data_IF_097577451657
#
_entry.id   IF_097577451657
#
_cell.length_a   1.000
_cell.length_b   1.000
_cell.length_c   1.000
_cell.angle_alpha   90.00
_cell.angle_beta   90.00
_cell.angle_gamma   90.00
#
_symmetry.space_group_name_H-M   'P 1'
#
loop_
_entity.id
_entity.type
_entity.pdbx_description
1 polymer ?
#
# COMPACT_ATOMS: atom_id res chain seq x y z
N UNK A 1 -40.55 -12.20 -58.64
CA UNK A 1 -40.73 -12.19 -57.35
C UNK A 1 -40.62 -13.54 -56.47
N UNK A 2 -39.69 -14.42 -56.85
CA UNK A 2 -39.82 -15.70 -56.96
C UNK A 2 -38.46 -16.62 -55.80
N UNK A 3 -37.31 -15.57 -55.91
CA UNK A 3 -36.07 -15.91 -55.48
C UNK A 3 -36.06 -15.44 -53.81
N UNK A 4 -36.49 -14.84 -53.10
CA UNK A 4 -36.12 -14.30 -51.78
C UNK A 4 -36.98 -15.71 -50.71
N UNK A 5 -37.57 -16.31 -51.14
CA UNK A 5 -38.14 -17.18 -50.36
C UNK A 5 -37.51 -18.16 -49.94
N UNK A 6 -36.64 -18.90 -51.09
CA UNK A 6 -35.61 -20.66 -50.76
C UNK A 6 -34.59 -20.13 -49.77
N UNK A 7 -33.97 -18.86 -50.25
CA UNK A 7 -32.87 -18.52 -49.44
C UNK A 7 -33.29 -18.56 -48.07
N UNK A 8 -34.60 -17.88 -47.46
CA UNK A 8 -34.64 -17.57 -46.07
C UNK A 8 -34.91 -19.42 -45.59
N UNK A 9 -35.84 -20.33 -46.36
CA UNK A 9 -36.28 -21.56 -45.92
C UNK A 9 -34.89 -22.33 -45.53
N UNK A 10 -33.65 -22.38 -46.48
CA UNK A 10 -32.35 -22.58 -46.38
C UNK A 10 -31.63 -22.53 -44.79
N UNK A 11 -31.76 -20.63 -45.22
CA UNK A 11 -31.02 -20.92 -43.75
C UNK A 11 -31.61 -21.23 -42.08
N UNK A 12 -32.92 -21.18 -42.47
CA UNK A 12 -34.21 -21.50 -41.32
C UNK A 12 -33.66 -22.57 -40.81
N UNK A 13 -33.68 -23.75 -41.93
CA UNK A 13 -33.36 -25.20 -41.85
C UNK A 13 -31.75 -25.50 -41.67
N UNK A 14 -30.55 -24.65 -41.88
CA UNK A 14 -29.13 -24.90 -41.15
C UNK A 14 -29.33 -24.75 -39.69
N UNK A 15 -30.17 -23.45 -39.06
CA UNK A 15 -30.59 -23.14 -37.83
C UNK A 15 -30.85 -24.16 -36.91
N UNK A 16 -31.86 -25.05 -37.51
CA UNK A 16 -32.87 -26.26 -37.04
C UNK A 16 -32.09 -27.56 -36.85
N UNK A 17 -30.80 -27.62 -37.06
CA UNK A 17 -29.99 -28.95 -37.23
C UNK A 17 -28.76 -28.69 -36.04
N UNK A 18 -28.79 -27.34 -35.20
CA UNK A 18 -27.97 -27.32 -34.21
C UNK A 18 -28.45 -27.92 -33.54
N UNK A 19 -27.81 -29.02 -32.84
CA UNK A 19 -28.29 -29.42 -31.79
C UNK A 19 -28.18 -29.30 -30.46
N UNK A 20 -28.63 -28.31 -30.12
CA UNK A 20 -28.25 -27.50 -28.97
C UNK A 20 -27.79 -27.89 -27.46
N UNK A 21 -27.98 -29.50 -27.40
CA UNK A 21 -27.46 -30.67 -26.42
C UNK A 21 -25.88 -30.62 -26.81
N UNK A 22 -24.91 -30.03 -27.39
CA UNK A 22 -24.12 -30.63 -27.92
C UNK A 22 -23.10 -29.05 -27.34
N UNK A 23 -23.54 -28.17 -27.15
CA UNK A 23 -23.40 -26.87 -26.24
C UNK A 23 -22.58 -26.97 -24.64
N UNK A 24 -21.68 -27.11 -24.38
CA UNK A 24 -21.16 -27.00 -22.90
C UNK A 24 -21.70 -25.92 -21.95
N UNK A 25 -22.75 -26.25 -21.47
CA UNK A 25 -23.48 -25.30 -20.46
C UNK A 25 -22.33 -24.99 -19.68
N UNK A 26 -22.06 -23.50 -19.73
CA UNK A 26 -21.03 -23.10 -18.86
C UNK A 26 -21.37 -21.95 -18.05
N UNK A 27 -20.91 -22.31 -16.65
CA UNK A 27 -21.64 -21.38 -15.34
C UNK A 27 -20.52 -20.32 -14.92
N UNK A 28 -20.72 -19.13 -15.21
CA UNK A 28 -19.91 -18.47 -14.44
C UNK A 28 -19.79 -17.74 -13.35
N UNK A 29 -19.00 -18.23 -12.60
CA UNK A 29 -19.22 -17.43 -10.93
C UNK A 29 -18.39 -16.90 -10.63
N UNK A 30 -18.62 -15.81 -10.48
CA UNK A 30 -18.13 -13.95 -9.91
C UNK A 30 -17.87 -14.20 -8.41
N UNK A 31 -17.16 -14.58 -7.62
CA UNK A 31 -16.12 -14.67 -6.17
C UNK A 31 -16.26 -12.81 -5.81
N UNK A 32 -16.79 -12.82 -4.57
CA UNK A 32 -16.80 -11.43 -4.05
C UNK A 32 -15.15 -11.36 -3.63
N UNK A 33 -14.35 -12.28 -3.25
CA UNK A 33 -12.84 -12.58 -2.38
C UNK A 33 -12.59 -13.27 -4.05
N UNK A 34 -10.87 -13.07 -4.28
CA UNK A 34 -10.41 -14.18 -5.26
C UNK A 34 -9.59 -15.53 -4.65
N UNK A 35 -9.40 -15.22 -3.09
CA UNK A 35 -9.15 -15.86 -2.42
C UNK A 35 -10.16 -17.25 -2.04
N UNK A 36 -11.39 -16.99 -2.64
CA UNK A 36 -12.41 -17.83 -2.20
C UNK A 36 -12.41 -18.96 -2.92
N UNK A 37 -11.33 -18.68 -4.47
CA UNK A 37 -11.47 -19.90 -5.10
C UNK A 37 -11.37 -21.26 -5.00
N UNK A 38 -9.91 -21.14 -4.07
CA UNK A 38 -10.03 -22.55 -3.39
C UNK A 38 -11.17 -23.69 -3.11
N UNK A 39 -12.04 -22.92 -2.01
CA UNK A 39 -13.06 -23.06 -1.58
C UNK A 39 -14.14 -23.52 -2.38
N UNK A 40 -14.17 -23.38 -3.71
CA UNK A 40 -15.41 -23.23 -4.35
C UNK A 40 -14.69 -24.45 -5.15
N UNK A 41 -13.19 -24.43 -5.55
CA UNK A 41 -12.61 -25.88 -6.24
C UNK A 41 -12.71 -26.73 -5.34
N UNK A 42 -12.50 -27.09 -3.98
CA UNK A 42 -12.79 -28.25 -3.57
C UNK A 42 -14.35 -28.57 -3.33
N UNK A 43 -15.39 -27.88 -3.19
CA UNK A 43 -16.84 -28.20 -3.19
C UNK A 43 -17.10 -28.96 -4.27
N UNK A 44 -16.80 -28.12 -5.20
CA UNK A 44 -17.22 -28.72 -6.69
C UNK A 44 -16.42 -30.33 -7.64
N UNK A 45 -15.17 -30.02 -7.13
CA UNK A 45 -14.56 -31.50 -6.80
C UNK A 45 -15.06 -32.30 -6.48
N UNK A 46 -15.08 -33.48 -7.60
CA UNK A 46 -15.88 -34.59 -7.25
C UNK A 46 -17.30 -34.82 -8.06
N UNK A 47 -17.80 -33.38 -8.47
CA UNK A 47 -19.59 -33.87 -8.86
C UNK A 47 -19.66 -34.31 -9.90
N UNK A 48 -19.96 -35.07 -10.40
CA UNK A 48 -20.02 -35.54 -11.56
C UNK A 48 -21.09 -34.92 -12.61
N UNK A 49 -21.71 -34.17 -12.50
CA UNK A 49 -22.42 -32.61 -13.19
C UNK A 49 -20.83 -31.72 -13.95
N UNK A 50 -20.09 -31.82 -13.26
CA UNK A 50 -18.94 -30.87 -13.54
C UNK A 50 -17.81 -31.19 -14.35
N UNK A 51 -17.70 -30.94 -15.64
CA UNK A 51 -16.76 -31.98 -16.34
C UNK A 51 -15.45 -31.63 -16.22
N UNK A 52 -15.65 -29.82 -16.39
CA UNK A 52 -13.80 -29.01 -16.22
C UNK A 52 -14.56 -28.00 -15.74
N UNK A 53 -13.32 -27.87 -14.32
CA UNK A 53 -13.31 -26.30 -13.72
C UNK A 53 -12.46 -25.21 -14.60
N UNK A 54 -12.55 -24.63 -15.30
CA UNK A 54 -11.71 -23.43 -15.75
C UNK A 54 -11.40 -22.56 -15.15
N UNK A 55 -10.75 -22.48 -13.16
CA UNK A 55 -10.42 -21.61 -12.69
C UNK A 55 -9.74 -20.97 -13.46
N UNK A 56 -9.97 -19.48 -13.93
CA UNK A 56 -8.11 -18.48 -13.82
C UNK A 56 -7.71 -18.72 -12.97
N UNK A 57 -7.73 -19.58 -11.72
CA UNK A 57 -6.75 -19.39 -9.83
C UNK A 57 -5.76 -19.67 -10.41
N UNK A 58 -4.83 -20.49 -11.39
CA UNK A 58 -3.40 -20.27 -10.99
C UNK A 58 -2.95 -18.81 -11.99
N UNK A 59 -3.66 -18.11 -12.68
CA UNK A 59 -3.25 -17.06 -12.40
C UNK A 59 -3.61 -16.00 -11.95
N UNK A 60 -4.21 -16.53 -11.22
CA UNK A 60 -5.04 -15.24 -9.79
C UNK A 60 -3.79 -15.32 -9.08
N UNK A 61 -3.52 -16.53 -8.20
CA UNK A 61 -2.86 -17.44 -7.51
C UNK A 61 -1.35 -16.54 -8.09
N UNK A 62 -1.09 -16.70 -8.96
CA UNK A 62 0.56 -15.88 -9.23
C UNK A 62 0.60 -14.56 -9.21
N UNK A 63 -0.54 -14.02 -9.37
CA UNK A 63 -0.59 -12.22 -9.28
C UNK A 63 -0.86 -12.14 -8.12
N UNK A 64 -1.39 -12.84 -6.58
CA UNK A 64 -1.52 -12.49 -5.86
C UNK A 64 -0.34 -12.98 -5.26
N UNK A 65 0.42 -13.87 -5.12
CA UNK A 65 1.86 -14.20 -4.57
C UNK A 65 2.92 -12.81 -5.46
N UNK A 66 2.57 -12.52 -6.60
CA UNK A 66 3.52 -11.28 -6.90
C UNK A 66 2.94 -10.02 -6.35
N UNK A 67 1.78 -10.12 -6.06
CA UNK A 67 1.69 -8.73 -5.08
C UNK A 67 1.79 -8.66 -3.66
N UNK A 68 2.12 -9.73 -2.97
CA UNK A 68 2.06 -10.31 -1.34
C UNK A 68 4.02 -10.02 -1.53
N UNK A 69 4.69 -10.77 -2.56
CA UNK A 69 5.96 -10.39 -2.76
C UNK A 69 6.37 -8.54 -2.84
N UNK A 70 5.42 -8.50 -3.88
CA UNK A 70 6.34 -6.71 -3.89
C UNK A 70 6.09 -5.82 -2.58
N UNK A 71 4.49 -6.23 -2.22
CA UNK A 71 4.89 -5.28 -0.36
C UNK A 71 5.80 -6.27 0.09
N UNK A 72 6.15 -7.19 0.87
CA UNK A 72 6.73 -7.83 1.50
C UNK A 72 8.32 -7.13 1.18
N UNK A 73 8.80 -7.29 0.40
CA UNK A 73 9.74 -6.08 -0.23
C UNK A 73 9.35 -4.85 -0.21
N UNK A 74 8.46 -3.91 -0.79
CA UNK A 74 8.61 -2.55 0.04
C UNK A 74 8.52 -2.22 1.13
N UNK A 75 7.76 -3.15 2.08
CA UNK A 75 7.97 -3.09 3.60
C UNK A 75 9.30 -3.06 4.38
N UNK A 76 10.05 -4.64 3.71
CA UNK A 76 11.45 -4.64 3.89
C UNK A 76 12.30 -3.20 3.71
N UNK A 77 12.13 -2.64 2.32
CA UNK A 77 12.48 -1.42 2.24
C UNK A 77 12.12 -0.21 2.97
N UNK A 78 11.16 -0.39 3.08
CA UNK A 78 10.62 0.90 3.84
C UNK A 78 11.58 0.89 5.54
N UNK A 79 11.23 -0.19 6.24
CA UNK A 79 11.85 -0.44 7.51
C UNK A 79 13.61 -0.25 6.97
N UNK A 80 14.65 -0.17 6.14
CA UNK A 80 15.60 -0.03 6.45
C UNK A 80 15.57 0.98 5.93
N UNK A 81 15.58 2.52 5.04
CA UNK A 81 14.83 3.10 5.15
C UNK A 81 14.42 4.10 6.22
N UNK A 82 13.52 3.80 6.75
CA UNK A 82 13.45 3.98 8.38
C UNK A 82 14.47 4.21 9.31
N UNK A 83 15.26 2.64 9.37
CA UNK A 83 16.82 2.58 10.27
C UNK A 83 17.14 3.80 9.73
N UNK A 84 17.92 3.82 8.49
CA UNK A 84 19.05 4.28 8.04
C UNK A 84 18.54 6.32 8.60
N UNK A 85 17.14 6.70 8.40
CA UNK A 85 16.68 7.96 8.85
C UNK A 85 17.01 7.74 10.29
N UNK A 86 16.44 7.35 10.98
CA UNK A 86 16.88 7.08 12.68
C UNK A 86 18.25 7.09 13.27
N UNK A 87 19.13 6.41 12.79
CA UNK A 87 20.52 6.86 12.51
C UNK A 87 20.89 8.03 12.07
N UNK A 88 20.67 8.47 11.00
CA UNK A 88 20.87 10.21 10.29
C UNK A 88 20.20 11.20 11.60
N UNK A 89 19.26 10.93 11.55
CA UNK A 89 18.43 12.09 12.79
C UNK A 89 19.10 12.11 14.41
N UNK A 90 19.65 10.74 14.63
CA UNK A 90 21.17 10.66 16.38
C UNK A 90 22.25 11.57 15.52
N UNK A 91 22.53 11.31 14.39
CA UNK A 91 23.80 11.72 14.25
C UNK A 91 23.38 13.43 13.83
N UNK A 92 22.92 13.89 13.14
CA UNK A 92 22.94 15.41 13.30
C UNK A 92 22.79 15.68 14.55
N UNK A 93 21.67 15.45 15.30
CA UNK A 93 21.40 15.63 16.87
C UNK A 93 22.70 15.91 17.81
N UNK A 94 23.51 14.84 17.63
CA UNK A 94 24.66 14.74 18.12
C UNK A 94 25.71 15.50 17.70
N UNK A 95 26.01 15.89 16.56
CA UNK A 95 26.41 17.28 15.56
C UNK A 95 26.04 18.38 16.08
N UNK A 96 24.75 18.58 16.45
CA UNK A 96 24.13 19.97 16.68
C UNK A 96 24.34 20.29 18.15
N UNK A 97 24.22 19.08 19.44
CA UNK A 97 24.69 19.24 20.80
C UNK A 97 26.10 19.09 21.00
N UNK A 98 26.66 19.01 19.96
CA UNK A 98 28.51 18.98 20.07
C UNK A 98 29.10 20.66 19.55
N UNK A 99 28.17 21.07 18.66
CA UNK A 99 28.23 22.40 18.63
C UNK A 99 27.62 23.74 19.65
N UNK A 100 26.48 23.33 20.10
CA UNK A 100 26.37 24.36 21.51
C UNK A 100 26.72 23.50 22.67
N UNK A 101 28.10 23.09 22.61
CA UNK A 101 28.30 22.57 23.93
C UNK A 101 28.40 23.50 24.75
N UNK A 102 29.14 25.03 24.03
CA UNK A 102 29.42 25.79 25.35
C UNK A 102 27.82 26.24 25.93
N UNK A 103 26.98 26.11 25.29
CA UNK A 103 26.09 26.50 25.64
C UNK A 103 24.67 25.75 26.82
N UNK A 104 25.39 24.69 26.74
CA UNK A 104 24.84 23.40 27.59
C UNK A 104 25.71 23.55 28.59
N UNK A 105 26.88 23.64 29.02
CA UNK A 105 27.66 24.06 29.57
C UNK A 105 27.54 25.01 30.79
N UNK A 106 26.99 26.16 30.70
CA UNK A 106 26.41 27.32 30.52
C UNK A 106 25.42 26.80 31.44
N UNK A 107 24.18 26.04 31.09
CA UNK A 107 23.36 26.11 31.62
C UNK A 107 23.17 24.92 32.86
N UNK A 108 24.46 23.91 32.76
CA UNK A 108 24.30 22.82 33.86
C UNK A 108 24.83 23.61 34.81
N UNK A 109 26.13 25.07 34.55
CA UNK A 109 26.89 25.65 35.68
C UNK A 109 25.71 26.03 36.64
N UNK A 110 24.87 26.71 35.69
CA UNK A 110 23.30 27.64 36.49
C UNK A 110 22.57 26.08 37.16
N UNK A 111 22.58 25.62 36.98
CA UNK A 111 21.46 24.20 37.57
C UNK A 111 20.40 23.91 36.67
N UNK A 112 20.75 23.89 35.63
CA UNK A 112 19.22 23.76 34.93
C UNK A 112 19.46 22.02 34.53
N UNK A 113 18.13 21.50 34.90
CA UNK A 113 17.70 20.09 34.54
C UNK A 113 17.99 19.27 33.36
N UNK A 114 18.63 17.96 33.26
CA UNK A 114 19.03 17.65 32.29
C UNK A 114 17.70 17.31 30.87
N UNK A 115 16.71 17.56 31.52
CA UNK A 115 15.09 17.82 30.86
C UNK A 115 14.80 18.85 29.92
N UNK A 116 15.57 20.12 30.77
CA UNK A 116 15.56 21.23 30.12
C UNK A 116 16.51 21.45 29.16
N UNK A 117 17.71 21.22 29.23
CA UNK A 117 18.89 21.18 28.41
C UNK A 117 18.35 20.10 26.99
N UNK A 118 17.76 18.79 27.04
CA UNK A 118 17.14 18.11 26.19
C UNK A 118 16.10 18.48 25.33
N UNK A 119 15.31 19.37 25.85
CA UNK A 119 13.70 20.15 25.18
C UNK A 119 13.65 20.55 23.99
N UNK A 120 14.56 21.56 23.68
CA UNK A 120 14.84 22.05 22.61
C UNK A 120 15.41 21.30 21.32
N UNK A 121 16.44 20.25 21.24
CA UNK A 121 16.88 19.24 20.67
C UNK A 121 15.55 18.08 20.03
N UNK A 122 14.49 18.07 21.20
CA UNK A 122 13.30 16.87 20.22
C UNK A 122 12.11 17.57 20.32
N UNK A 123 12.05 19.39 19.97
CA UNK A 123 11.54 19.97 19.34
C UNK A 123 12.11 20.64 18.45
N UNK A 124 13.38 19.96 17.45
CA UNK A 124 14.29 20.22 16.28
C UNK A 124 13.59 19.16 15.88
N UNK A 125 14.10 17.97 16.25
CA UNK A 125 13.53 16.39 15.96
C UNK A 125 12.67 16.69 15.09
N UNK A 126 11.24 16.59 16.11
CA UNK A 126 9.88 16.35 16.01
C UNK A 126 9.29 17.33 14.77
N UNK A 127 10.07 18.79 15.08
CA UNK A 127 9.94 19.65 13.92
C UNK A 127 10.41 19.32 12.26
N UNK A 128 11.30 19.05 12.20
CA UNK A 128 12.26 18.50 10.92
C UNK A 128 11.26 17.36 10.81
N UNK A 129 10.95 16.21 11.49
CA UNK A 129 10.11 14.96 10.92
C UNK A 129 8.91 15.28 10.26
N UNK A 130 7.56 16.29 11.19
CA UNK A 130 6.42 16.73 11.29
C UNK A 130 6.82 17.44 9.55
N UNK A 131 7.52 18.16 9.11
CA UNK A 131 7.97 19.28 7.94
C UNK A 131 8.18 17.40 6.59
N UNK A 132 9.04 16.71 6.83
CA UNK A 132 9.19 15.72 6.31
C UNK A 132 8.04 14.90 5.93
N UNK A 133 7.19 14.67 6.75
CA UNK A 133 5.89 13.95 6.68
C UNK A 133 5.02 14.42 5.84
N UNK A 134 4.78 16.33 6.21
CA UNK A 134 3.93 16.97 5.50
C UNK A 134 4.25 16.60 3.93
N UNK A 135 5.60 16.82 3.47
CA UNK A 135 6.22 16.92 2.05
C UNK A 135 5.88 15.33 1.35
N UNK A 136 5.93 14.69 2.22
CA UNK A 136 5.74 13.42 1.97
C UNK A 136 4.15 12.82 1.79
N UNK A 137 3.22 13.14 2.52
CA UNK A 137 2.09 13.37 2.10
C UNK A 137 1.69 13.63 1.40
N UNK A 138 2.12 15.32 1.19
CA UNK A 138 1.62 16.02 0.12
C UNK A 138 1.79 15.65 -1.52
N UNK A 139 2.96 14.90 -1.53
CA UNK A 139 3.37 14.17 -2.53
C UNK A 139 2.50 13.23 -2.79
N UNK A 140 2.45 12.09 -1.60
CA UNK A 140 1.76 10.76 -1.86
C UNK A 140 0.17 11.30 -2.52
N UNK A 141 -0.72 12.14 -1.92
CA UNK A 141 -1.66 12.72 -2.31
C UNK A 141 -1.85 13.26 -3.40
N UNK A 142 -0.86 14.13 -4.42
CA UNK A 142 -0.73 14.37 -5.52
C UNK A 142 -0.41 13.11 -6.05
N UNK A 143 0.32 12.21 -5.81
CA UNK A 143 0.88 11.42 -7.09
C UNK A 143 -0.82 10.39 -7.17
N UNK A 144 -1.58 10.21 -6.09
CA UNK A 144 -3.30 9.18 -6.17
C UNK A 144 -3.52 10.21 -6.85
N UNK A 145 -4.23 12.10 -6.93
CA UNK A 145 -5.05 12.60 -7.75
C UNK A 145 -4.22 12.59 -9.09
N UNK A 146 -3.20 12.42 -9.52
CA UNK A 146 -2.81 12.13 -11.07
C UNK A 146 -3.17 11.31 -11.30
N UNK A 147 -2.43 10.48 -10.68
CA UNK A 147 -3.05 8.76 -11.01
C UNK A 147 -4.54 8.61 -11.21
N UNK A 148 -5.17 9.19 -10.69
CA UNK A 148 -7.28 9.17 -10.90
C UNK A 148 -7.21 9.92 -12.09
N UNK A 149 -6.45 10.68 -12.57
CA UNK A 149 -7.15 11.72 -13.84
C UNK A 149 -6.58 10.85 -15.26
N UNK A 150 -5.50 10.25 -14.81
CA UNK A 150 -4.48 9.62 -16.27
C UNK A 150 -5.53 8.63 -16.57
N UNK A 151 -5.74 8.08 -18.11
CA UNK A 151 -6.50 7.96 -18.86
C UNK A 151 -6.10 6.23 -18.61
N UNK A 152 -5.05 6.03 -18.02
CA UNK A 152 -4.57 4.46 -17.42
C UNK A 152 -5.44 4.41 -16.54
N UNK A 153 -6.03 4.90 -15.16
CA UNK A 153 -6.72 4.74 -14.00
C UNK A 153 -8.35 4.30 -14.64
N UNK A 154 -8.63 4.74 -15.62
CA UNK A 154 -10.20 4.37 -16.28
C UNK A 154 -10.01 3.20 -16.86
N UNK A 155 -9.31 2.75 -17.41
CA UNK A 155 -9.53 1.29 -18.32
C UNK A 155 -9.17 -0.21 -17.52
N UNK A 156 -8.49 0.14 -16.05
CA UNK A 156 -7.46 -0.90 -15.59
C UNK A 156 -7.90 -0.91 -14.37
N UNK A 157 -8.29 -0.14 -13.40
CA UNK A 157 -7.91 -0.25 -11.98
C UNK A 157 -9.16 1.14 -11.56
N UNK A 158 -9.87 0.98 -11.20
CA UNK A 158 -10.78 1.23 -10.10
C UNK A 158 -10.77 1.43 -8.77
N UNK A 159 -9.35 1.88 -9.09
CA UNK A 159 -9.02 2.17 -7.49
C UNK A 159 -9.68 3.13 -6.70
N UNK A 160 -10.90 2.73 -6.25
CA UNK A 160 -11.69 3.00 -4.95
C UNK A 160 -11.09 3.62 -3.83
N UNK A 161 -10.02 4.44 -3.92
CA UNK A 161 -9.44 4.64 -2.53
C UNK A 161 -10.30 5.46 -1.92
N UNK A 162 -10.76 5.18 -0.44
CA UNK A 162 -11.66 6.04 -0.03
C UNK A 162 -10.79 6.99 0.67
N UNK A 163 -12.02 8.44 0.36
CA UNK A 163 -10.92 9.61 1.16
C UNK A 163 -10.66 9.43 2.89
N UNK A 164 -11.76 9.08 3.72
CA UNK A 164 -11.65 8.17 4.68
C UNK A 164 -10.36 7.50 4.89
N UNK A 165 -9.87 6.30 4.34
CA UNK A 165 -8.39 6.01 3.82
C UNK A 165 -7.55 6.88 4.23
N UNK A 166 -7.48 7.21 3.14
CA UNK A 166 -6.32 8.11 2.99
C UNK A 166 -6.02 9.25 3.79
N UNK A 167 -6.78 9.82 4.93
CA UNK A 167 -7.14 10.50 6.35
C UNK A 167 -6.72 10.12 7.19
N UNK A 168 -6.97 8.59 7.23
CA UNK A 168 -6.47 8.09 8.77
C UNK A 168 -5.43 7.62 8.09
N UNK A 169 -4.94 7.12 7.27
CA UNK A 169 -3.34 6.69 6.99
C UNK A 169 -2.60 7.92 7.20
N UNK A 170 -3.43 9.34 7.02
CA UNK A 170 -2.49 10.78 7.07
C UNK A 170 -2.30 10.84 8.46
N UNK A 171 -3.53 10.52 9.28
CA UNK A 171 -3.08 10.53 10.58
C UNK A 171 -2.18 9.83 11.51
N UNK A 172 -2.33 8.67 11.00
CA UNK A 172 -1.14 7.31 11.96
C UNK A 172 0.11 8.01 11.27
N UNK A 173 0.30 8.21 10.01
CA UNK A 173 1.77 8.82 9.80
C UNK A 173 2.13 9.63 10.71
N UNK A 174 1.51 11.05 10.47
CA UNK A 174 1.76 12.48 11.44
C UNK A 174 2.12 11.29 12.68
N UNK A 175 0.93 10.79 13.29
CA UNK A 175 1.65 10.40 14.82
C UNK A 175 2.95 9.33 14.92
N UNK A 176 2.73 8.72 14.20
CA UNK A 176 4.32 7.76 14.21
C UNK A 176 5.23 8.73 14.07
N UNK A 177 5.32 9.55 13.30
CA UNK A 177 6.45 10.86 12.85
C UNK A 177 6.84 11.41 14.22
N UNK A 178 5.89 11.54 14.99
CA UNK A 178 6.27 12.22 16.55
C UNK A 178 7.19 11.85 17.34
N UNK A 179 6.56 10.04 17.39
CA UNK A 179 6.93 9.34 18.54
C UNK A 179 8.41 8.84 18.10
N UNK A 180 8.45 8.54 16.66
CA UNK A 180 9.92 8.75 16.24
C UNK A 180 11.20 9.40 16.23
N UNK A 181 10.49 11.14 15.70
CA UNK A 181 11.31 11.58 16.06
C UNK A 181 11.95 12.54 17.71
N UNK A 182 10.62 12.09 18.58
CA UNK A 182 10.89 11.95 19.42
C UNK A 182 12.20 10.37 20.64
N UNK A 183 11.39 9.60 20.40
CA UNK A 183 12.69 8.75 20.15
C UNK A 183 13.91 9.20 19.80
N UNK A 184 14.31 9.34 18.77
CA UNK A 184 15.39 9.76 17.99
C UNK A 184 16.18 10.56 18.82
N UNK A 185 15.65 11.51 19.39
CA UNK A 185 16.30 13.05 19.92
C UNK A 185 16.81 12.13 21.65
N UNK A 186 15.72 11.19 22.03
CA UNK A 186 16.09 11.04 23.45
C UNK A 186 17.26 10.03 23.01
N UNK A 187 16.91 9.09 22.23
CA UNK A 187 18.01 8.37 22.13
C UNK A 187 19.57 9.21 21.90
N UNK A 188 19.33 9.97 20.72
CA UNK A 188 20.81 11.21 19.78
C UNK A 188 21.25 11.44 21.04
N UNK A 189 20.97 12.38 22.47
CA UNK A 189 21.18 13.17 23.20
C UNK A 189 22.05 12.82 24.71
N UNK A 190 21.24 11.32 25.02
CA UNK A 190 21.40 10.89 25.88
C UNK A 190 23.28 10.74 26.37
N UNK A 191 23.88 10.35 24.98
CA UNK A 191 25.01 9.83 25.04
C UNK A 191 25.70 11.44 25.32
N UNK A 192 25.48 12.24 24.42
CA UNK A 192 25.74 13.55 24.87
C UNK A 192 26.17 14.37 26.19
N UNK A 193 24.90 14.17 26.70
CA UNK A 193 24.70 14.55 27.94
C UNK A 193 25.65 13.80 28.87
N UNK A 194 25.79 12.69 28.97
CA UNK A 194 26.57 11.64 30.06
C UNK A 194 28.02 11.73 29.92
N UNK A 195 28.74 12.26 28.44
CA UNK A 195 30.21 12.62 28.46
C UNK A 195 30.29 14.38 29.16
#
# INVERSE_FOLDING_TARGET
HRGSSAASDVYKRQVQEVDFDILPTSLRINLNDPADYELIIERMDGNPAVKEIRASGEAIERLLTLTNTLVLSATIFAVLIAFAAFILIINTLRLTAYAKRKEIKIMRTIGASATYIRLPFIFEAVFESLIGTSIAVGLGWGFIQYSKTSFIAESIFDIAISDSYLINLTLVLLLSTIIFGFFASFVGIRKVLND
#
